data_IF_981916291200
#
_entry.id   IF_981916291200
#
_cell.length_a   1.000
_cell.length_b   1.000
_cell.length_c   1.000
_cell.angle_alpha   90.00
_cell.angle_beta   90.00
_cell.angle_gamma   90.00
#
_symmetry.space_group_name_H-M   'P 1'
#
loop_
_entity.id
_entity.type
_entity.pdbx_description
1 polymer ?
#
# COMPACT_ATOMS: atom_id res chain seq x y z
N UNK A 1 31.41 49.28 14.27
CA UNK A 1 30.83 47.26 13.46
C UNK A 1 29.73 47.02 13.10
N UNK A 2 29.65 47.29 12.09
CA UNK A 2 27.96 46.72 11.64
C UNK A 2 28.11 45.34 10.92
N UNK A 3 27.75 44.53 12.08
CA UNK A 3 27.09 42.94 11.98
C UNK A 3 26.05 43.11 11.08
N UNK A 4 26.23 43.43 9.69
CA UNK A 4 25.70 42.56 8.41
C UNK A 4 25.13 41.32 8.60
N UNK A 5 23.96 41.07 9.83
CA UNK A 5 23.00 40.20 9.51
C UNK A 5 22.67 39.32 8.40
N UNK A 6 23.34 38.65 7.45
CA UNK A 6 23.21 38.40 6.21
C UNK A 6 21.87 37.20 6.92
N UNK A 7 21.29 37.74 6.75
CA UNK A 7 19.58 36.77 6.81
C UNK A 7 19.66 36.19 5.14
N UNK A 8 20.15 35.21 5.10
CA UNK A 8 20.00 34.65 3.71
C UNK A 8 18.64 34.37 3.59
N UNK A 9 17.56 35.15 3.28
CA UNK A 9 16.89 34.51 2.82
C UNK A 9 16.56 33.69 1.55
N UNK A 10 16.44 32.58 2.35
CA UNK A 10 16.27 31.22 1.01
C UNK A 10 14.61 31.39 1.21
N UNK A 11 14.27 31.59 -0.01
CA UNK A 11 13.24 31.56 -0.43
C UNK A 11 12.49 30.31 -0.17
N UNK A 12 11.70 30.20 0.43
CA UNK A 12 10.72 28.95 1.02
C UNK A 12 9.99 28.32 -0.85
N UNK A 13 9.86 26.87 -0.51
CA UNK A 13 9.62 25.92 -1.62
C UNK A 13 9.00 25.21 -1.61
N UNK A 14 7.81 24.77 -1.30
CA UNK A 14 6.37 24.02 -0.96
C UNK A 14 6.96 22.48 -1.89
N UNK A 15 6.86 21.69 -1.81
CA UNK A 15 7.07 20.54 -2.10
C UNK A 15 5.88 19.79 -2.98
N UNK A 16 6.22 19.40 -4.13
CA UNK A 16 4.77 18.62 -4.88
C UNK A 16 4.84 17.25 -4.04
N UNK A 17 3.59 16.64 -3.73
CA UNK A 17 3.35 15.74 -3.35
C UNK A 17 2.60 14.89 -4.33
N UNK A 18 3.29 13.48 -4.32
CA UNK A 18 2.43 12.51 -4.82
C UNK A 18 2.88 10.72 -4.63
N UNK A 19 1.93 10.60 -4.28
CA UNK A 19 1.56 9.29 -4.64
C UNK A 19 1.89 8.21 -5.75
N UNK A 20 1.88 7.03 -5.63
CA UNK A 20 2.00 6.05 -6.67
C UNK A 20 2.38 4.79 -6.37
N UNK A 21 1.15 4.21 -6.81
CA UNK A 21 1.76 2.48 -7.30
C UNK A 21 2.44 2.01 -8.03
N UNK A 22 3.35 1.43 -7.78
CA UNK A 22 4.59 0.81 -8.42
C UNK A 22 4.01 -0.18 -9.56
N UNK A 23 2.82 -1.14 -9.75
CA UNK A 23 2.00 -1.40 -10.53
C UNK A 23 0.21 -0.93 -10.51
N UNK A 24 -0.48 -1.26 -11.39
CA UNK A 24 -1.86 -0.82 -11.18
C UNK A 24 -2.48 -2.62 -10.77
N UNK A 25 -2.12 -3.90 -10.49
CA UNK A 25 -2.27 -4.85 -10.18
C UNK A 25 -0.86 -5.83 -9.32
N UNK A 26 -0.96 -6.52 -8.18
CA UNK A 26 -0.01 -6.80 -7.72
C UNK A 26 -0.35 -7.63 -6.81
N UNK A 27 0.26 -9.27 -7.43
CA UNK A 27 0.14 -10.56 -7.60
C UNK A 27 1.16 -10.87 -6.03
N UNK A 28 -0.16 -11.83 -5.56
CA UNK A 28 0.43 -12.44 -4.43
C UNK A 28 1.26 -13.43 -4.50
N UNK A 29 2.20 -14.17 -4.55
CA UNK A 29 3.30 -15.14 -4.80
C UNK A 29 2.72 -16.81 -3.69
N UNK A 30 2.84 -17.77 -4.00
CA UNK A 30 3.51 -18.94 -3.43
C UNK A 30 4.55 -18.51 -2.28
N UNK A 31 5.33 -18.16 -3.10
CA UNK A 31 7.05 -17.64 -2.23
C UNK A 31 6.47 -16.06 -1.72
N UNK A 32 6.87 -15.58 -0.47
CA UNK A 32 6.88 -14.66 0.24
C UNK A 32 7.89 -13.94 0.05
N UNK A 33 7.98 -13.10 -1.18
CA UNK A 33 8.75 -12.44 -1.57
C UNK A 33 8.24 -10.66 -1.40
N UNK A 34 9.13 -10.18 -0.47
CA UNK A 34 8.83 -8.61 -0.49
C UNK A 34 8.99 -8.03 -1.67
N UNK A 35 8.35 -6.77 -2.11
CA UNK A 35 7.95 -6.11 -3.04
C UNK A 35 7.60 -4.55 -2.63
N UNK A 36 8.19 -3.37 -3.20
CA UNK A 36 7.66 -2.11 -3.49
C UNK A 36 6.24 -2.04 -4.18
N UNK A 37 5.20 -1.82 -3.19
CA UNK A 37 3.89 -1.73 -3.67
C UNK A 37 3.27 0.05 -3.43
N UNK A 38 4.08 0.62 -3.24
CA UNK A 38 3.33 2.30 -3.44
C UNK A 38 4.94 3.31 -3.57
N UNK A 39 5.55 4.35 -4.00
CA UNK A 39 6.20 5.28 -3.86
C UNK A 39 5.21 6.33 -3.61
N UNK A 40 5.68 7.26 -2.50
CA UNK A 40 5.25 8.39 -2.01
C UNK A 40 7.02 9.55 -2.67
N UNK A 41 6.80 10.60 -3.35
CA UNK A 41 7.25 11.57 -4.03
C UNK A 41 6.95 12.70 -3.08
N UNK A 42 7.90 13.51 -2.35
CA UNK A 42 8.12 15.03 -2.19
C UNK A 42 9.30 15.97 -2.84
N UNK A 43 8.91 16.27 -3.95
CA UNK A 43 9.53 16.70 -4.84
C UNK A 43 9.99 18.34 -4.78
N UNK A 44 11.17 18.54 -4.83
CA UNK A 44 11.58 20.48 -4.87
C UNK A 44 11.25 20.95 -3.55
N UNK A 45 11.18 20.61 -2.49
CA UNK A 45 10.97 21.20 -0.68
C UNK A 45 12.32 21.90 -0.87
N UNK A 46 11.94 23.12 -0.10
CA UNK A 46 12.71 23.64 0.65
C UNK A 46 12.79 24.82 1.99
N UNK A 47 13.01 24.29 2.87
CA UNK A 47 13.38 23.17 3.37
C UNK A 47 13.18 21.66 3.13
N UNK A 48 14.05 20.69 3.20
CA UNK A 48 13.58 19.24 2.64
C UNK A 48 12.04 19.40 3.63
N UNK A 49 11.09 18.35 3.33
CA UNK A 49 10.09 17.55 4.18
C UNK A 49 10.35 16.41 4.51
N UNK A 50 9.43 15.93 5.63
CA UNK A 50 9.32 14.75 6.19
C UNK A 50 8.11 13.90 5.49
N UNK A 51 8.43 12.60 5.07
CA UNK A 51 7.67 11.75 4.80
C UNK A 51 7.13 10.65 5.83
N UNK A 52 5.97 9.93 5.90
CA UNK A 52 5.36 8.97 7.39
C UNK A 52 4.83 8.49 6.27
N UNK A 53 4.58 6.89 6.54
CA UNK A 53 3.33 6.21 6.51
C UNK A 53 2.81 5.98 7.66
N UNK A 54 1.47 5.90 7.42
CA UNK A 54 0.06 5.46 8.26
C UNK A 54 -0.87 4.60 7.24
N UNK A 55 -0.80 3.21 8.03
CA UNK A 55 -1.35 2.10 7.82
C UNK A 55 -1.29 1.00 8.22
N UNK A 56 -2.10 0.12 8.10
CA UNK A 56 -2.28 -1.21 9.19
C UNK A 56 -1.30 -2.16 8.80
N UNK A 57 -0.60 -1.93 7.80
CA UNK A 57 0.01 -3.29 6.91
C UNK A 57 1.73 -3.25 7.58
N UNK A 58 1.82 -4.28 7.99
CA UNK A 58 3.30 -4.35 8.60
C UNK A 58 4.52 -4.90 7.22
N UNK A 59 4.72 -3.63 7.07
CA UNK A 59 5.47 -3.30 5.91
C UNK A 59 6.48 -2.48 6.63
N UNK A 60 8.07 -2.20 5.00
CA UNK A 60 9.22 -1.29 5.49
C UNK A 60 8.79 -0.28 4.58
N UNK A 61 9.27 0.89 5.58
CA UNK A 61 9.36 2.05 4.55
C UNK A 61 11.02 2.36 3.94
N UNK A 62 11.49 2.61 3.06
CA UNK A 62 12.86 3.40 2.57
C UNK A 62 12.86 4.70 2.55
N UNK A 63 13.62 5.55 2.70
CA UNK A 63 13.99 7.03 2.30
C UNK A 63 15.26 7.24 1.63
N UNK A 64 14.95 8.08 0.21
CA UNK A 64 16.21 8.48 -0.21
C UNK A 64 16.12 10.00 -0.45
N UNK A 65 16.74 11.00 -0.09
CA UNK A 65 17.01 12.32 -0.67
C UNK A 65 18.38 12.61 -1.53
N UNK A 66 17.45 13.03 -2.08
CA UNK A 66 18.14 13.79 -3.65
C UNK A 66 18.20 15.45 -3.63
N UNK A 67 19.66 16.36 -3.34
CA UNK A 67 19.77 17.40 -3.49
C UNK A 67 19.44 17.97 -5.15
N UNK A 68 19.01 19.02 -5.09
CA UNK A 68 18.79 19.24 -6.39
C UNK A 68 19.81 20.86 -6.60
N UNK A 69 20.07 20.86 -8.09
CA UNK A 69 20.79 21.93 -8.62
C UNK A 69 20.39 23.23 -8.01
N UNK A 70 18.82 23.70 -7.70
CA UNK A 70 18.50 24.52 -7.92
C UNK A 70 18.52 24.75 -5.91
N UNK A 71 18.90 23.91 -5.55
CA UNK A 71 18.97 23.94 -4.01
C UNK A 71 17.84 23.55 -3.09
N UNK A 72 17.29 23.15 -4.01
CA UNK A 72 15.47 22.27 -3.51
C UNK A 72 15.79 20.71 -3.27
N UNK A 73 15.42 20.45 -2.44
CA UNK A 73 15.23 18.66 -1.91
C UNK A 73 14.48 17.66 -2.32
N UNK A 74 14.39 16.65 -2.85
CA UNK A 74 13.44 16.04 -3.16
C UNK A 74 13.71 14.83 -2.37
N UNK A 75 12.91 14.25 -1.79
CA UNK A 75 12.53 13.10 -0.69
C UNK A 75 11.42 12.10 -1.28
N UNK A 76 11.67 10.65 -1.76
CA UNK A 76 11.09 9.46 -1.68
C UNK A 76 11.11 8.62 -1.28
N UNK A 77 10.18 7.66 -0.43
CA UNK A 77 9.62 6.99 0.04
C UNK A 77 9.32 5.70 -1.00
N UNK A 78 9.98 4.69 -0.81
CA UNK A 78 8.92 3.64 -1.08
C UNK A 78 8.22 2.27 0.48
N UNK A 79 7.12 2.23 -0.05
CA UNK A 79 6.77 1.00 0.62
C UNK A 79 6.74 -0.54 0.48
N UNK A 80 7.04 -1.04 1.21
CA UNK A 80 7.64 -2.39 0.46
C UNK A 80 6.94 -3.47 1.56
N UNK A 81 6.22 -4.14 0.81
CA UNK A 81 5.34 -5.57 1.74
C UNK A 81 5.68 -6.72 0.99
N UNK A 82 5.01 -7.67 1.62
CA UNK A 82 4.77 -8.90 0.90
C UNK A 82 3.56 -9.36 0.57
N UNK A 83 3.41 -9.27 -0.55
CA UNK A 83 1.51 -9.21 -1.03
C UNK A 83 1.18 -10.17 -0.49
N UNK A 84 0.13 -10.48 -0.13
CA UNK A 84 -1.12 -11.74 0.59
C UNK A 84 -2.33 -11.50 0.40
N UNK A 85 -3.27 -12.28 0.44
CA UNK A 85 -4.84 -11.79 0.70
C UNK A 85 -4.94 -10.62 1.63
N UNK A 86 -4.55 -10.71 2.72
CA UNK A 86 -4.87 -9.87 3.73
C UNK A 86 -4.70 -7.93 3.70
N UNK A 87 -3.56 -7.99 2.70
CA UNK A 87 -2.77 -7.01 2.27
C UNK A 87 -4.15 -6.38 0.77
N UNK A 88 -4.85 -7.34 0.15
CA UNK A 88 -6.01 -6.59 -0.42
C UNK A 88 -6.78 -5.83 0.05
N UNK A 89 -7.07 -4.88 -0.50
CA UNK A 89 -7.92 -3.20 -0.37
C UNK A 89 -8.36 -2.37 1.29
N UNK A 90 -6.29 -3.06 1.49
CA UNK A 90 -5.34 -2.16 2.58
C UNK A 90 -5.39 -0.46 2.08
N UNK A 91 -5.35 0.52 2.72
CA UNK A 91 -5.53 1.89 2.64
C UNK A 91 -3.72 1.85 2.61
N UNK A 92 -3.22 2.77 2.03
CA UNK A 92 -1.92 3.20 2.65
C UNK A 92 -1.91 4.67 2.15
N UNK A 93 -1.58 5.41 3.17
CA UNK A 93 -1.50 6.87 3.37
C UNK A 93 -0.35 7.25 3.73
N UNK A 94 0.41 7.91 2.31
CA UNK A 94 1.53 8.78 3.01
C UNK A 94 1.54 9.92 3.56
N UNK A 95 2.02 10.50 4.57
CA UNK A 95 2.01 11.80 5.08
C UNK A 95 3.35 12.80 5.21
N UNK A 96 3.16 13.67 4.38
CA UNK A 96 4.37 14.62 3.83
C UNK A 96 4.09 15.99 4.76
N UNK A 97 5.26 16.19 5.71
CA UNK A 97 5.05 17.53 6.59
C UNK A 97 6.10 18.46 6.18
N UNK A 98 5.62 19.17 5.91
CA UNK A 98 6.63 20.60 5.69
C UNK A 98 6.05 21.91 6.34
N UNK A 99 7.16 22.23 7.08
CA UNK A 99 6.78 23.74 7.40
C UNK A 99 5.67 23.41 8.81
N UNK A 100 5.44 22.44 9.30
CA UNK A 100 3.97 22.42 9.86
C UNK A 100 3.03 22.16 9.09
N UNK A 101 2.95 22.25 8.02
CA UNK A 101 1.89 21.99 7.42
C UNK A 101 1.82 19.92 7.35
N UNK A 102 0.65 19.51 6.79
CA UNK A 102 0.64 18.55 7.01
C UNK A 102 -0.21 17.71 5.52
N UNK A 103 0.56 17.24 4.41
CA UNK A 103 -0.31 17.22 3.22
C UNK A 103 -0.10 15.51 3.07
N UNK A 104 -1.42 15.02 2.89
CA UNK A 104 -1.26 13.77 2.74
C UNK A 104 -2.12 12.96 1.72
N UNK A 105 -1.84 11.71 0.71
CA UNK A 105 -2.22 11.31 -0.34
C UNK A 105 -2.11 9.42 -0.13
N UNK A 106 -3.27 9.16 -0.56
CA UNK A 106 -3.69 7.73 -0.26
C UNK A 106 -3.87 6.65 -1.27
N UNK A 107 -3.56 5.72 -1.50
CA UNK A 107 -4.26 4.27 -2.17
C UNK A 107 -4.78 3.26 -1.58
N UNK A 108 -5.15 2.52 -2.43
CA UNK A 108 -5.92 1.43 -1.97
C UNK A 108 -5.22 -0.02 -2.74
N UNK A 109 -4.84 -1.37 -2.42
CA UNK A 109 -3.87 -1.59 -2.68
C UNK A 109 -4.80 -2.68 -3.30
N UNK A 110 -4.83 -2.95 -4.55
CA UNK A 110 -5.39 -4.07 -5.37
C UNK A 110 -4.52 -5.18 -5.09
N UNK A 111 -4.48 -6.61 -4.53
CA UNK A 111 -3.70 -7.76 -4.70
C UNK A 111 -4.62 -8.98 -5.26
N UNK A 112 -4.09 -9.28 -6.28
CA UNK A 112 -4.72 -10.28 -6.45
C UNK A 112 -4.20 -11.90 -5.98
N UNK A 113 -4.75 -12.68 -5.26
CA UNK A 113 -4.30 -14.07 -4.59
C UNK A 113 -5.25 -15.24 -5.20
N UNK A 114 -4.58 -16.64 -4.80
CA UNK A 114 -5.43 -17.51 -5.19
C UNK A 114 -6.41 -17.27 -4.92
N UNK A 115 -7.44 -18.61 -4.92
CA UNK A 115 -9.02 -18.82 -4.28
C UNK A 115 -8.60 -20.12 -2.88
N UNK A 116 -8.88 -19.34 -2.12
CA UNK A 116 -9.40 -19.73 -0.40
C UNK A 116 -10.50 -20.95 -0.39
N UNK A 117 -10.98 -22.05 -0.49
CA UNK A 117 -11.84 -22.86 -0.80
C UNK A 117 -12.85 -23.07 0.52
N UNK A 118 -13.92 -22.80 1.19
CA UNK A 118 -14.38 -23.62 1.92
C UNK A 118 -15.73 -24.46 1.56
N UNK A 119 -16.27 -25.64 2.39
CA UNK A 119 -17.38 -26.23 1.82
C UNK A 119 -18.22 -26.12 2.95
N UNK A 120 -18.92 -25.64 2.90
CA UNK A 120 -20.32 -25.30 3.96
C UNK A 120 -21.51 -25.91 3.49
N UNK A 121 -22.41 -26.25 4.72
CA UNK A 121 -23.51 -27.30 4.56
C UNK A 121 -23.70 -28.35 5.59
N UNK A 122 -22.49 -28.88 5.56
CA UNK A 122 -22.46 -30.32 6.24
C UNK A 122 -22.77 -29.75 7.79
N UNK A 123 -23.62 -30.36 8.56
CA UNK A 123 -23.83 -30.04 10.03
C UNK A 123 -23.96 -30.94 11.02
N UNK A 124 -22.95 -32.19 10.46
CA UNK A 124 -22.75 -33.23 11.47
C UNK A 124 -23.69 -34.67 11.64
N UNK A 125 -24.58 -34.24 10.76
CA UNK A 125 -25.94 -35.52 11.24
C UNK A 125 -26.63 -35.53 9.69
N UNK A 126 -25.84 -35.80 9.30
CA UNK A 126 -26.28 -36.70 7.98
C UNK A 126 -27.08 -38.13 7.87
N UNK A 127 -27.73 -38.26 8.26
CA UNK A 127 -28.84 -39.46 8.36
C UNK A 127 -29.19 -40.25 6.96
N UNK A 128 -28.80 -41.68 7.13
CA UNK A 128 -29.92 -41.94 5.89
C UNK A 128 -31.37 -41.68 5.76
N UNK A 129 -31.82 -41.37 4.59
CA UNK A 129 -33.10 -40.97 4.02
C UNK A 129 -33.72 -39.40 4.19
N UNK A 130 -32.70 -38.83 4.88
CA UNK A 130 -32.09 -37.35 5.11
C UNK A 130 -32.42 -36.51 3.84
N UNK A 131 -33.72 -35.48 3.38
CA UNK A 131 -33.81 -34.54 2.36
C UNK A 131 -33.53 -33.84 2.49
N UNK A 132 -33.42 -32.71 1.43
CA UNK A 132 -33.10 -31.28 1.24
C UNK A 132 -31.28 -30.89 1.81
N UNK A 133 -30.37 -32.09 1.68
CA UNK A 133 -29.35 -31.90 2.05
C UNK A 133 -28.46 -30.94 0.89
N UNK A 134 -27.79 -29.79 1.16
CA UNK A 134 -27.16 -29.24 -0.30
C UNK A 134 -25.78 -29.03 0.67
N UNK A 135 -24.66 -28.94 -0.42
CA UNK A 135 -23.46 -28.56 0.48
C UNK A 135 -23.10 -27.12 -0.48
N UNK A 136 -22.07 -25.86 0.20
CA UNK A 136 -22.18 -24.82 -0.59
C UNK A 136 -20.75 -24.69 -0.91
N UNK A 137 -20.09 -24.65 -2.03
CA UNK A 137 -18.64 -23.61 -2.11
C UNK A 137 -18.59 -22.74 -1.92
N UNK A 138 -18.06 -22.11 -1.08
CA UNK A 138 -17.69 -20.78 -0.80
C UNK A 138 -16.18 -20.52 -1.17
N UNK A 139 -15.80 -19.59 -1.85
CA UNK A 139 -14.36 -19.12 -2.55
C UNK A 139 -14.25 -17.35 -2.11
N UNK A 140 -12.94 -17.50 -1.27
CA UNK A 140 -12.54 -16.01 -1.36
C UNK A 140 -11.68 -15.93 -2.81
N UNK A 141 -11.45 -15.17 -3.52
CA UNK A 141 -10.53 -14.89 -4.79
C UNK A 141 -10.67 -13.65 -5.18
N UNK A 142 -9.66 -13.39 -5.69
CA UNK A 142 -9.25 -11.98 -6.51
C UNK A 142 -8.32 -12.08 -7.61
N UNK A 143 -8.87 -12.35 -9.12
CA UNK A 143 -9.90 -12.00 -9.17
C UNK A 143 -11.09 -13.33 -8.72
N UNK A 144 -12.56 -12.83 -8.70
CA UNK A 144 -13.58 -13.83 -8.67
C UNK A 144 -13.15 -15.37 -9.11
N UNK A 145 -13.37 -16.14 -8.51
CA UNK A 145 -13.62 -17.53 -9.23
C UNK A 145 -14.48 -17.56 -10.42
N UNK A 146 -14.29 -18.19 -11.36
CA UNK A 146 -15.43 -18.45 -12.68
C UNK A 146 -15.69 -19.78 -12.79
N UNK A 147 -14.89 -20.58 -12.49
CA UNK A 147 -15.05 -21.74 -12.32
C UNK A 147 -15.37 -23.05 -11.22
N UNK A 148 -16.45 -23.63 -11.16
CA UNK A 148 -16.54 -24.89 -9.81
C UNK A 148 -16.52 -26.06 -10.55
N UNK A 149 -15.71 -27.17 -10.02
CA UNK A 149 -15.89 -28.80 -10.47
C UNK A 149 -15.54 -29.82 -9.40
N UNK A 150 -16.98 -29.92 -9.24
CA UNK A 150 -17.31 -30.93 -7.90
C UNK A 150 -16.69 -32.58 -8.40
N UNK A 151 -16.15 -32.93 -7.42
CA UNK A 151 -15.97 -34.11 -7.88
C UNK A 151 -16.32 -35.54 -6.49
N UNK A 152 -16.74 -36.55 -7.30
CA UNK A 152 -16.76 -37.51 -5.89
C UNK A 152 -15.95 -38.32 -5.29
#
# INVERSE_FOLDING_TARGET
MLIIHLFSLFLPARPLTRMTLTTPTIVARPQKRKMTVATCLSANGKPQSVIKWDTRLKGEATFQETQNSNGTVTVRSNYVVVPSRETHKQKLTCIVTYRNERITDSVVLNVQYEPEVKIEGFDGNWYLNRQDVSLTCNTDANPPVTVYQWKL
#
